data_IF_011263049595
#
_entry.id   IF_011263049595
#
_cell.length_a   1.000
_cell.length_b   1.000
_cell.length_c   1.000
_cell.angle_alpha   90.00
_cell.angle_beta   90.00
_cell.angle_gamma   90.00
#
_symmetry.space_group_name_H-M   'P 1'
#
loop_
_entity.id
_entity.type
_entity.pdbx_description
1 polymer ?
2 non-polymer ?
3 water ?
#
# COMPACT_ATOMS: atom_id res chain seq x y z
N UNK A 8 17.95 3.74 20.12
CA UNK A 8 19.10 4.66 20.30
C UNK A 8 20.09 4.77 19.15
N UNK A 9 20.80 3.66 18.85
CA UNK A 9 22.16 3.75 18.25
C UNK A 9 22.59 2.75 17.14
N UNK A 10 22.17 1.49 17.20
CA UNK A 10 22.84 0.39 16.46
C UNK A 10 22.64 0.38 14.93
N UNK A 11 23.09 -0.71 14.28
CA UNK A 11 23.04 -0.87 12.83
C UNK A 11 21.66 -1.27 12.29
N UNK A 12 20.89 -1.96 13.13
CA UNK A 12 19.52 -2.36 12.78
C UNK A 12 18.59 -1.15 12.91
N UNK A 13 18.89 -0.31 13.90
CA UNK A 13 18.21 0.98 14.09
C UNK A 13 18.49 1.88 12.90
N UNK A 14 19.75 2.07 12.55
CA UNK A 14 20.12 2.89 11.38
C UNK A 14 19.15 2.67 10.22
N UNK A 15 18.92 1.41 9.88
CA UNK A 15 17.99 1.05 8.80
C UNK A 15 16.60 1.52 9.19
N UNK A 16 16.11 1.04 10.33
CA UNK A 16 14.84 1.53 10.88
C UNK A 16 14.65 3.05 10.68
N UNK A 17 15.68 3.83 10.96
CA UNK A 17 15.61 5.28 10.77
C UNK A 17 15.55 5.70 9.32
N UNK A 18 16.16 4.91 8.43
CA UNK A 18 15.95 5.08 6.97
C UNK A 18 14.46 4.95 6.59
N UNK A 19 13.81 3.96 7.19
CA UNK A 19 12.40 3.66 6.93
C UNK A 19 11.49 4.76 7.50
N UNK A 20 11.91 5.35 8.64
CA UNK A 20 11.25 6.49 9.26
C UNK A 20 11.36 7.76 8.42
N UNK A 21 12.55 8.05 7.86
CA UNK A 21 12.78 9.23 7.00
C UNK A 21 12.02 9.21 5.68
N UNK A 22 11.97 8.03 5.06
CA UNK A 22 11.19 7.82 3.82
C UNK A 22 9.71 8.04 4.10
N UNK A 23 9.28 7.61 5.27
CA UNK A 23 7.90 7.74 5.70
C UNK A 23 7.58 9.20 6.08
N UNK A 24 8.51 9.90 6.70
CA UNK A 24 8.24 11.27 7.14
C UNK A 24 7.80 12.16 5.96
N UNK A 25 8.20 11.76 4.74
CA UNK A 25 8.00 12.54 3.51
C UNK A 25 6.59 12.42 2.91
N UNK A 26 5.64 11.82 3.62
CA UNK A 26 4.35 11.44 3.03
C UNK A 26 3.15 11.76 3.91
N UNK A 27 1.95 11.59 3.36
CA UNK A 27 0.67 11.87 4.05
C UNK A 27 -0.20 10.61 4.18
N UNK A 28 0.27 9.54 3.56
CA UNK A 28 -0.41 8.24 3.57
C UNK A 28 -0.13 7.53 4.91
N UNK A 29 -0.87 6.45 5.19
CA UNK A 29 -0.60 5.76 6.44
C UNK A 29 0.86 5.26 6.66
N UNK A 30 1.22 5.11 7.92
CA UNK A 30 2.45 4.52 8.35
C UNK A 30 2.09 3.31 9.24
N UNK A 31 2.78 2.20 8.98
CA UNK A 31 2.54 0.93 9.62
C UNK A 31 3.83 0.51 10.31
N UNK A 32 3.77 0.37 11.62
CA UNK A 32 4.94 0.00 12.36
C UNK A 32 4.81 -1.47 12.67
N UNK A 33 5.86 -2.21 12.42
CA UNK A 33 5.85 -3.63 12.73
C UNK A 33 7.09 -4.00 13.57
N UNK A 34 6.97 -5.03 14.40
CA UNK A 34 8.00 -5.38 15.37
C UNK A 34 7.46 -6.37 16.39
N UNK A 35 8.35 -6.91 17.21
CA UNK A 35 7.97 -7.95 18.17
C UNK A 35 7.20 -7.37 19.30
N UNK A 36 6.42 -8.21 19.96
CA UNK A 36 5.69 -7.80 21.15
C UNK A 36 6.66 -7.08 22.08
N UNK A 37 6.24 -5.94 22.59
CA UNK A 37 7.04 -5.21 23.59
C UNK A 37 8.00 -4.22 22.96
N UNK A 38 7.84 -3.98 21.65
CA UNK A 38 8.54 -2.93 20.91
C UNK A 38 8.01 -1.55 21.37
N UNK A 39 8.87 -0.51 21.38
CA UNK A 39 8.38 0.82 21.72
C UNK A 39 7.57 1.48 20.59
N UNK A 40 6.47 0.83 20.20
CA UNK A 40 5.62 1.26 19.05
C UNK A 40 5.24 2.76 19.13
N UNK A 41 4.79 3.21 20.29
CA UNK A 41 4.32 4.57 20.54
C UNK A 41 5.42 5.63 20.42
N UNK A 42 6.63 5.31 20.88
CA UNK A 42 7.71 6.28 20.79
C UNK A 42 8.12 6.45 19.30
N UNK A 43 8.11 5.38 18.53
CA UNK A 43 8.41 5.46 17.12
C UNK A 43 7.29 6.14 16.32
N UNK A 44 6.04 5.78 16.58
CA UNK A 44 4.89 6.46 16.04
C UNK A 44 4.97 7.97 16.27
N UNK A 45 5.47 8.36 17.44
CA UNK A 45 5.59 9.76 17.80
C UNK A 45 6.64 10.50 17.04
N UNK A 46 7.51 9.81 16.32
CA UNK A 46 8.45 10.52 15.42
C UNK A 46 7.77 11.29 14.32
N UNK A 47 6.53 10.90 13.99
CA UNK A 47 5.66 11.56 13.01
C UNK A 47 4.77 12.63 13.59
N UNK A 48 4.85 12.86 14.90
CA UNK A 48 4.10 13.93 15.52
C UNK A 48 4.83 15.25 15.41
N UNK A 49 4.16 16.22 14.84
CA UNK A 49 4.65 17.58 14.82
C UNK A 49 3.95 18.37 15.93
N UNK A 50 4.80 18.93 16.79
CA UNK A 50 4.42 19.90 17.82
C UNK A 50 3.24 20.80 17.56
N UNK A 51 2.34 20.83 18.53
CA UNK A 51 1.17 21.68 18.44
C UNK A 51 0.04 21.09 17.61
N UNK A 52 0.25 19.99 16.89
CA UNK A 52 -0.85 19.29 16.19
C UNK A 52 -1.46 18.20 17.07
N UNK A 53 -2.72 17.81 16.75
CA UNK A 53 -3.34 16.71 17.47
C UNK A 53 -2.59 15.40 17.37
N UNK A 54 -2.52 14.76 18.51
CA UNK A 54 -2.10 13.37 18.62
C UNK A 54 -3.29 12.64 19.23
N UNK A 55 -4.09 11.96 18.40
CA UNK A 55 -5.33 11.35 18.89
C UNK A 55 -5.24 9.83 18.86
N UNK A 56 -5.70 9.23 19.92
CA UNK A 56 -5.72 7.78 20.03
C UNK A 56 -7.04 7.36 20.69
N UNK A 57 -7.78 6.41 20.09
CA UNK A 57 -9.04 6.04 20.69
C UNK A 57 -8.85 5.46 22.11
N UNK A 58 -9.59 5.98 23.11
CA UNK A 58 -9.51 5.45 24.49
C UNK A 58 -10.04 4.03 24.55
N UNK A 59 -10.94 3.73 23.61
CA UNK A 59 -11.54 2.39 23.47
C UNK A 59 -11.41 1.90 22.02
N UNK A 60 -11.10 0.62 21.83
CA UNK A 60 -10.94 0.04 20.48
C UNK A 60 -12.19 0.16 19.61
N UNK A 61 -13.37 0.01 20.23
CA UNK A 61 -14.63 0.06 19.54
C UNK A 61 -14.93 1.45 18.99
N UNK A 62 -14.29 2.49 19.51
CA UNK A 62 -14.45 3.82 18.91
C UNK A 62 -14.08 3.86 17.44
N UNK A 63 -13.22 2.95 17.02
CA UNK A 63 -12.77 2.87 15.63
C UNK A 63 -13.90 2.54 14.66
N UNK A 64 -14.89 1.76 15.11
CA UNK A 64 -16.07 1.48 14.26
C UNK A 64 -17.23 2.38 14.67
N UNK A 65 -17.28 2.77 15.94
CA UNK A 65 -18.44 3.52 16.47
C UNK A 65 -18.45 5.01 16.16
N UNK A 66 -17.27 5.61 16.08
CA UNK A 66 -17.21 7.04 15.93
C UNK A 66 -15.98 7.46 15.14
N UNK A 67 -15.85 6.93 13.91
CA UNK A 67 -14.73 7.25 13.02
C UNK A 67 -14.60 8.73 12.64
N UNK A 68 -15.71 9.40 12.39
CA UNK A 68 -15.74 10.82 12.08
C UNK A 68 -15.34 11.70 13.27
N UNK A 69 -15.84 11.37 14.45
CA UNK A 69 -15.38 12.09 15.63
C UNK A 69 -13.85 12.02 15.85
N UNK A 70 -13.26 10.85 15.71
CA UNK A 70 -11.83 10.71 15.87
C UNK A 70 -11.05 11.47 14.81
N UNK A 71 -11.55 11.45 13.57
CA UNK A 71 -10.93 12.17 12.43
C UNK A 71 -11.01 13.71 12.64
N UNK A 72 -12.12 14.17 13.19
CA UNK A 72 -12.32 15.57 13.55
C UNK A 72 -11.31 15.99 14.63
N UNK A 73 -11.27 15.25 15.76
CA UNK A 73 -10.27 15.48 16.82
C UNK A 73 -8.84 15.54 16.30
N UNK A 74 -8.52 14.66 15.37
CA UNK A 74 -7.16 14.50 14.89
C UNK A 74 -6.73 15.46 13.76
N UNK A 75 -7.62 16.39 13.34
CA UNK A 75 -7.42 17.24 12.11
C UNK A 75 -6.09 17.97 12.10
N UNK A 76 -5.34 17.87 11.02
CA UNK A 76 -4.00 18.40 10.99
C UNK A 76 -2.95 17.63 11.80
N UNK A 77 -3.37 16.54 12.45
CA UNK A 77 -2.46 15.76 13.30
C UNK A 77 -2.50 14.30 12.91
N UNK A 78 -2.35 13.44 13.92
CA UNK A 78 -2.33 12.01 13.73
C UNK A 78 -3.36 11.31 14.57
N UNK A 79 -4.00 10.36 13.93
CA UNK A 79 -4.76 9.35 14.59
C UNK A 79 -3.87 8.12 14.61
N UNK A 80 -3.43 7.79 15.82
CA UNK A 80 -2.75 6.54 16.11
C UNK A 80 -3.78 5.50 16.53
N UNK A 81 -4.00 4.50 15.66
CA UNK A 81 -5.06 3.50 15.90
C UNK A 81 -4.69 2.35 16.79
N UNK A 82 -3.41 2.28 17.18
CA UNK A 82 -2.96 1.18 18.03
C UNK A 82 -2.38 -0.02 17.26
N UNK A 83 -2.16 -1.06 18.07
CA UNK A 83 -1.59 -2.32 17.69
C UNK A 83 -2.73 -3.18 17.26
N UNK A 84 -2.73 -3.55 15.99
CA UNK A 84 -3.79 -4.34 15.41
C UNK A 84 -3.66 -5.85 15.62
N UNK A 85 -2.67 -6.32 16.37
CA UNK A 85 -2.37 -7.75 16.40
C UNK A 85 -3.57 -8.57 16.85
N UNK A 86 -4.32 -8.05 17.81
CA UNK A 86 -5.53 -8.72 18.29
C UNK A 86 -6.77 -7.86 18.01
N UNK A 87 -6.83 -7.17 16.88
CA UNK A 87 -8.10 -6.55 16.53
C UNK A 87 -8.92 -7.50 15.62
N UNK A 88 -10.23 -7.54 15.87
CA UNK A 88 -11.15 -8.31 15.05
C UNK A 88 -11.25 -7.77 13.63
N UNK A 89 -11.79 -8.60 12.75
CA UNK A 89 -11.97 -8.30 11.33
C UNK A 89 -12.77 -7.01 11.09
N UNK A 90 -13.83 -6.87 11.87
CA UNK A 90 -14.64 -5.66 12.00
C UNK A 90 -13.84 -4.38 12.26
N UNK A 91 -13.05 -4.38 13.32
CA UNK A 91 -12.21 -3.23 13.66
C UNK A 91 -11.28 -2.97 12.52
N UNK A 92 -10.60 -4.01 12.03
CA UNK A 92 -9.69 -3.83 10.88
C UNK A 92 -10.35 -3.13 9.69
N UNK A 93 -11.57 -3.58 9.34
CA UNK A 93 -12.44 -2.90 8.33
C UNK A 93 -12.83 -1.45 8.74
N UNK A 94 -12.98 -1.19 10.05
CA UNK A 94 -13.18 0.17 10.54
C UNK A 94 -11.98 1.07 10.22
N UNK A 95 -10.78 0.55 10.46
CA UNK A 95 -9.51 1.25 10.15
C UNK A 95 -9.39 1.57 8.64
N UNK A 96 -9.69 0.58 7.81
CA UNK A 96 -9.80 0.82 6.38
C UNK A 96 -10.76 1.96 5.99
N UNK A 97 -11.93 2.04 6.62
CA UNK A 97 -12.87 3.17 6.39
C UNK A 97 -12.25 4.50 6.81
N UNK A 98 -11.54 4.49 7.91
CA UNK A 98 -10.87 5.67 8.43
C UNK A 98 -9.73 6.06 7.51
N UNK A 99 -8.92 5.09 7.08
CA UNK A 99 -7.82 5.32 6.14
C UNK A 99 -8.33 6.04 4.90
N UNK A 100 -9.39 5.53 4.29
CA UNK A 100 -9.99 6.16 3.11
C UNK A 100 -10.54 7.58 3.21
N UNK A 101 -10.71 8.09 4.43
CA UNK A 101 -11.19 9.46 4.68
C UNK A 101 -10.12 10.37 5.28
N UNK A 102 -9.05 9.82 5.80
CA UNK A 102 -8.10 10.59 6.60
C UNK A 102 -7.45 11.75 5.82
N UNK A 103 -7.06 11.47 4.57
CA UNK A 103 -6.44 12.47 3.72
C UNK A 103 -7.30 13.73 3.62
N UNK A 104 -8.56 13.58 3.24
CA UNK A 104 -9.43 14.72 3.05
C UNK A 104 -9.67 15.49 4.34
N UNK A 105 -9.57 14.80 5.46
CA UNK A 105 -9.65 15.40 6.80
C UNK A 105 -8.34 15.88 7.38
N UNK A 106 -7.27 15.81 6.59
CA UNK A 106 -5.90 16.25 6.98
C UNK A 106 -5.39 15.60 8.25
N UNK A 107 -5.60 14.28 8.31
CA UNK A 107 -5.25 13.43 9.44
C UNK A 107 -4.30 12.43 8.84
N UNK A 108 -3.25 12.08 9.57
CA UNK A 108 -2.35 11.04 9.14
C UNK A 108 -2.58 9.82 9.99
N UNK A 109 -2.82 8.67 9.38
CA UNK A 109 -3.12 7.43 10.10
C UNK A 109 -1.86 6.65 10.36
N UNK A 110 -1.66 6.26 11.63
CA UNK A 110 -0.60 5.37 12.02
C UNK A 110 -1.19 4.14 12.74
N UNK A 111 -0.72 2.95 12.33
CA UNK A 111 -1.05 1.66 12.94
C UNK A 111 0.22 0.88 13.28
N UNK A 112 0.11 0.00 14.28
CA UNK A 112 1.15 -0.97 14.62
C UNK A 112 0.63 -2.37 14.49
N UNK A 113 1.56 -3.29 14.35
CA UNK A 113 1.29 -4.72 14.43
C UNK A 113 2.47 -5.41 15.10
N UNK A 114 2.19 -6.08 16.20
CA UNK A 114 3.17 -6.76 16.97
C UNK A 114 3.03 -8.26 16.74
N UNK A 115 4.11 -9.00 16.94
CA UNK A 115 4.14 -10.45 16.74
C UNK A 115 5.00 -11.03 17.84
N UNK A 116 4.81 -12.31 18.11
CA UNK A 116 5.57 -13.07 19.10
C UNK A 116 7.08 -12.98 18.86
N UNK A 117 7.86 -12.79 19.92
CA UNK A 117 9.33 -12.80 19.83
C UNK A 117 9.89 -14.08 19.17
N UNK A 118 11.07 -13.91 18.57
CA UNK A 118 11.50 -14.70 17.45
C UNK A 118 11.28 -13.72 16.34
N UNK A 119 10.90 -14.20 15.16
CA UNK A 119 10.37 -13.33 14.10
C UNK A 119 9.31 -14.14 13.38
N UNK A 120 8.36 -14.67 14.15
CA UNK A 120 7.52 -15.77 13.69
C UNK A 120 6.36 -15.31 12.77
N UNK A 123 2.26 -13.52 10.10
CA UNK A 123 0.84 -13.28 9.83
C UNK A 123 0.29 -12.06 10.65
N UNK A 124 1.22 -11.18 11.01
CA UNK A 124 0.97 -9.75 10.90
C UNK A 124 0.65 -9.42 9.46
N UNK A 125 1.27 -10.15 8.55
CA UNK A 125 1.22 -9.84 7.14
C UNK A 125 -0.17 -9.90 6.52
N UNK A 126 -1.04 -10.78 7.02
CA UNK A 126 -2.44 -10.82 6.57
C UNK A 126 -3.26 -9.64 7.06
N UNK A 127 -3.12 -9.27 8.33
CA UNK A 127 -3.74 -8.03 8.81
C UNK A 127 -3.29 -6.78 8.03
N UNK A 128 -1.97 -6.62 7.89
CA UNK A 128 -1.41 -5.44 7.27
C UNK A 128 -1.79 -5.34 5.81
N UNK A 129 -1.59 -6.42 5.08
CA UNK A 129 -1.98 -6.47 3.68
C UNK A 129 -3.50 -6.17 3.52
N UNK A 130 -4.29 -6.46 4.54
CA UNK A 130 -5.69 -6.12 4.51
C UNK A 130 -5.93 -4.63 4.65
N UNK A 131 -5.05 -3.94 5.35
CA UNK A 131 -5.17 -2.49 5.55
C UNK A 131 -4.35 -1.73 4.52
N UNK A 132 -3.47 -2.41 3.80
CA UNK A 132 -2.71 -1.84 2.68
C UNK A 132 -3.64 -1.42 1.57
N UNK A 133 -3.29 -0.33 0.88
CA UNK A 133 -4.17 0.25 -0.11
C UNK A 133 -3.78 -0.20 -1.55
N UNK A 134 -3.30 -1.44 -1.68
CA UNK A 134 -3.07 -2.10 -2.98
C UNK A 134 -2.87 -3.56 -2.73
N UNK A 135 -2.74 -4.31 -3.83
CA UNK A 135 -2.51 -5.76 -3.84
C UNK A 135 -1.30 -6.07 -4.72
N UNK A 136 -0.50 -7.02 -4.24
CA UNK A 136 0.65 -7.54 -4.92
C UNK A 136 0.43 -9.02 -5.29
N UNK A 137 0.63 -9.36 -6.57
CA UNK A 137 0.58 -10.73 -7.05
C UNK A 137 1.95 -11.00 -7.65
N UNK A 138 2.59 -12.10 -7.23
CA UNK A 138 3.92 -12.45 -7.69
C UNK A 138 3.83 -13.57 -8.72
N UNK A 139 4.40 -13.32 -9.90
CA UNK A 139 4.39 -14.33 -10.98
C UNK A 139 5.65 -15.19 -10.89
N UNK A 140 5.46 -16.49 -10.59
CA UNK A 140 6.63 -17.36 -10.53
C UNK A 140 7.26 -17.63 -11.93
N UNK A 141 8.53 -18.08 -11.93
CA UNK A 141 9.25 -18.41 -13.14
C UNK A 141 8.55 -19.53 -13.88
N UNK A 142 8.63 -19.47 -15.20
CA UNK A 142 8.00 -20.44 -16.06
C UNK A 142 9.07 -20.95 -17.03
N UNK A 143 8.78 -22.09 -17.64
CA UNK A 143 9.58 -22.67 -18.74
C UNK A 143 10.16 -24.02 -18.33
N UNK B 9 -1.28 -24.51 -13.07
CA UNK B 9 -1.20 -25.94 -12.62
C UNK B 9 -0.24 -26.22 -11.43
N UNK B 10 0.95 -25.61 -11.44
CA UNK B 10 2.01 -25.88 -10.44
C UNK B 10 1.58 -25.51 -9.00
N UNK B 11 2.46 -25.79 -8.03
CA UNK B 11 2.24 -25.39 -6.63
C UNK B 11 2.57 -23.93 -6.43
N UNK B 12 3.41 -23.38 -7.32
CA UNK B 12 3.79 -21.97 -7.30
C UNK B 12 2.69 -21.14 -7.97
N UNK B 13 2.09 -21.76 -8.99
CA UNK B 13 0.98 -21.18 -9.74
C UNK B 13 -0.27 -21.14 -8.86
N UNK B 14 -0.44 -22.17 -8.04
CA UNK B 14 -1.52 -22.25 -7.03
C UNK B 14 -1.51 -21.03 -6.10
N UNK B 15 -0.37 -20.80 -5.47
CA UNK B 15 -0.19 -19.70 -4.53
C UNK B 15 -0.44 -18.37 -5.22
N UNK B 16 0.17 -18.17 -6.40
CA UNK B 16 -0.10 -17.00 -7.26
C UNK B 16 -1.61 -16.78 -7.48
N UNK B 17 -2.32 -17.84 -7.89
CA UNK B 17 -3.75 -17.75 -8.11
C UNK B 17 -4.52 -17.38 -6.84
N UNK B 18 -3.94 -17.65 -5.66
CA UNK B 18 -4.52 -17.19 -4.40
C UNK B 18 -4.39 -15.67 -4.25
N UNK B 19 -3.22 -15.17 -4.62
CA UNK B 19 -2.93 -13.72 -4.65
C UNK B 19 -3.83 -12.94 -5.63
N UNK B 20 -4.13 -13.53 -6.80
CA UNK B 20 -5.08 -12.91 -7.73
C UNK B 20 -6.55 -12.98 -7.27
N UNK B 21 -6.93 -14.01 -6.50
CA UNK B 21 -8.29 -14.06 -5.91
C UNK B 21 -8.51 -13.00 -4.84
N UNK B 22 -7.49 -12.82 -3.98
CA UNK B 22 -7.47 -11.75 -2.96
C UNK B 22 -7.51 -10.38 -3.59
N UNK B 23 -6.81 -10.24 -4.71
CA UNK B 23 -6.82 -9.00 -5.50
C UNK B 23 -8.19 -8.76 -6.17
N UNK B 24 -8.76 -9.80 -6.76
CA UNK B 24 -10.05 -9.68 -7.46
C UNK B 24 -11.12 -8.94 -6.64
N UNK B 25 -11.01 -9.07 -5.32
CA UNK B 25 -12.02 -8.59 -4.37
C UNK B 25 -11.99 -7.09 -4.11
N UNK B 26 -11.06 -6.36 -4.75
CA UNK B 26 -10.82 -4.94 -4.41
C UNK B 26 -10.89 -3.95 -5.63
N UNK B 27 -10.66 -2.67 -5.35
CA UNK B 27 -10.72 -1.62 -6.38
C UNK B 27 -9.43 -0.79 -6.37
N UNK B 28 -8.54 -1.13 -5.45
CA UNK B 28 -7.24 -0.45 -5.33
C UNK B 28 -6.29 -0.99 -6.40
N UNK B 29 -5.11 -0.36 -6.58
CA UNK B 29 -4.19 -0.95 -7.55
C UNK B 29 -3.72 -2.39 -7.27
N UNK B 30 -3.39 -3.08 -8.35
CA UNK B 30 -2.76 -4.36 -8.34
C UNK B 30 -1.36 -4.16 -8.94
N UNK B 31 -0.36 -4.69 -8.24
CA UNK B 31 1.00 -4.67 -8.66
C UNK B 31 1.49 -6.12 -8.94
N UNK B 32 1.90 -6.35 -10.17
CA UNK B 32 2.34 -7.65 -10.58
C UNK B 32 3.85 -7.58 -10.59
N UNK B 33 4.49 -8.59 -9.99
CA UNK B 33 5.95 -8.65 -9.95
C UNK B 33 6.37 -10.07 -10.39
N UNK B 34 7.52 -10.18 -11.05
CA UNK B 34 8.00 -11.44 -11.57
C UNK B 34 9.26 -11.21 -12.37
N UNK B 35 9.86 -12.28 -12.88
CA UNK B 35 11.12 -12.13 -13.62
C UNK B 35 10.89 -11.57 -15.00
N UNK B 36 11.93 -10.92 -15.53
CA UNK B 36 11.91 -10.45 -16.90
C UNK B 36 11.41 -11.58 -17.73
N UNK B 37 10.43 -11.31 -18.60
CA UNK B 37 9.93 -12.32 -19.52
C UNK B 37 8.71 -13.03 -19.00
N UNK B 38 8.21 -12.61 -17.83
CA UNK B 38 6.97 -13.11 -17.27
C UNK B 38 5.76 -12.70 -18.12
N UNK B 39 4.69 -13.51 -18.10
CA UNK B 39 3.45 -13.17 -18.80
C UNK B 39 2.60 -12.09 -18.10
N UNK B 40 3.20 -10.90 -17.92
CA UNK B 40 2.60 -9.81 -17.15
C UNK B 40 1.19 -9.42 -17.67
N UNK B 41 1.07 -9.26 -18.99
CA UNK B 41 -0.20 -8.88 -19.62
C UNK B 41 -1.33 -9.91 -19.41
N UNK B 42 -1.04 -11.20 -19.58
CA UNK B 42 -2.08 -12.23 -19.39
C UNK B 42 -2.56 -12.32 -17.93
N UNK B 43 -1.66 -12.16 -16.96
CA UNK B 43 -2.09 -12.10 -15.58
C UNK B 43 -2.85 -10.81 -15.27
N UNK B 44 -2.42 -9.67 -15.81
CA UNK B 44 -3.11 -8.42 -15.60
C UNK B 44 -4.55 -8.53 -16.09
N UNK B 45 -4.72 -9.25 -17.21
CA UNK B 45 -6.01 -9.46 -17.85
C UNK B 45 -6.97 -10.30 -17.07
N UNK B 46 -6.50 -11.03 -16.08
CA UNK B 46 -7.43 -11.75 -15.16
C UNK B 46 -8.39 -10.80 -14.46
N UNK B 47 -8.01 -9.53 -14.37
CA UNK B 47 -8.81 -8.45 -13.74
C UNK B 47 -9.73 -7.73 -14.70
N UNK B 48 -9.57 -7.98 -15.99
CA UNK B 48 -10.48 -7.42 -16.96
C UNK B 48 -11.84 -8.11 -16.94
N UNK B 49 -12.91 -7.31 -16.87
CA UNK B 49 -14.28 -7.79 -17.10
C UNK B 49 -14.68 -7.43 -18.51
N UNK B 50 -15.28 -8.40 -19.17
CA UNK B 50 -15.80 -8.26 -20.53
C UNK B 50 -16.61 -7.02 -20.78
N UNK B 51 -16.33 -6.39 -21.93
CA UNK B 51 -17.04 -5.20 -22.35
C UNK B 51 -16.78 -3.97 -21.50
N UNK B 52 -15.72 -3.98 -20.69
CA UNK B 52 -15.26 -2.77 -20.01
C UNK B 52 -13.92 -2.38 -20.65
N UNK B 53 -13.54 -1.09 -20.48
CA UNK B 53 -12.26 -0.63 -21.04
C UNK B 53 -11.04 -1.37 -20.53
N UNK B 54 -10.12 -1.61 -21.46
CA UNK B 54 -8.77 -2.07 -21.19
C UNK B 54 -7.84 -1.06 -21.86
N UNK B 55 -7.26 -0.15 -21.11
CA UNK B 55 -6.48 0.95 -21.67
C UNK B 55 -5.04 0.80 -21.24
N UNK B 56 -4.17 0.94 -22.22
CA UNK B 56 -2.76 0.95 -22.00
C UNK B 56 -2.18 2.08 -22.84
N UNK B 57 -1.40 2.97 -22.23
CA UNK B 57 -0.85 4.07 -22.99
C UNK B 57 0.04 3.59 -24.18
N UNK B 58 -0.28 4.07 -25.39
CA UNK B 58 0.52 3.79 -26.60
C UNK B 58 1.98 4.19 -26.43
N UNK B 59 2.23 5.17 -25.57
CA UNK B 59 3.55 5.73 -25.30
C UNK B 59 3.69 6.01 -23.81
N UNK B 60 4.88 5.81 -23.26
CA UNK B 60 5.12 5.98 -21.81
C UNK B 60 4.89 7.41 -21.29
N UNK B 61 5.26 8.40 -22.10
CA UNK B 61 5.13 9.83 -21.76
C UNK B 61 3.69 10.23 -21.54
N UNK B 62 2.76 9.51 -22.18
CA UNK B 62 1.32 9.73 -21.94
C UNK B 62 0.97 9.65 -20.48
N UNK B 63 1.74 8.90 -19.69
CA UNK B 63 1.47 8.77 -18.25
C UNK B 63 1.65 10.10 -17.50
N UNK B 64 2.54 10.97 -18.00
CA UNK B 64 2.65 12.29 -17.41
C UNK B 64 1.97 13.36 -18.26
N UNK B 65 1.86 13.18 -19.58
CA UNK B 65 1.29 14.23 -20.47
C UNK B 65 -0.21 14.26 -20.54
N UNK B 66 -0.85 13.12 -20.35
CA UNK B 66 -2.29 13.09 -20.54
C UNK B 66 -2.99 12.10 -19.63
N UNK B 67 -2.72 12.20 -18.31
CA UNK B 67 -3.26 11.31 -17.29
C UNK B 67 -4.77 11.27 -17.18
N UNK B 68 -5.40 12.42 -17.37
CA UNK B 68 -6.86 12.61 -17.38
C UNK B 68 -7.50 11.99 -18.62
N UNK B 69 -6.92 12.20 -19.79
CA UNK B 69 -7.42 11.50 -20.98
C UNK B 69 -7.42 9.94 -20.82
N UNK B 70 -6.37 9.39 -20.22
CA UNK B 70 -6.27 7.96 -20.00
C UNK B 70 -7.29 7.49 -18.96
N UNK B 71 -7.52 8.28 -17.92
CA UNK B 71 -8.51 7.92 -16.90
C UNK B 71 -9.94 7.92 -17.50
N UNK B 72 -10.21 8.85 -18.40
CA UNK B 72 -11.50 8.97 -19.07
C UNK B 72 -11.73 7.76 -19.98
N UNK B 73 -10.75 7.45 -20.85
CA UNK B 73 -10.80 6.28 -21.73
C UNK B 73 -11.09 4.99 -20.98
N UNK B 74 -10.57 4.91 -19.76
CA UNK B 74 -10.54 3.68 -18.99
C UNK B 74 -11.70 3.52 -17.99
N UNK B 75 -12.68 4.46 -18.02
CA UNK B 75 -13.79 4.52 -17.00
C UNK B 75 -14.50 3.20 -16.87
N UNK B 76 -14.72 2.73 -15.66
CA UNK B 76 -15.27 1.41 -15.43
C UNK B 76 -14.37 0.23 -15.83
N UNK B 77 -13.18 0.50 -16.35
CA UNK B 77 -12.30 -0.55 -16.82
C UNK B 77 -10.98 -0.50 -16.07
N UNK B 78 -9.92 -0.87 -16.80
CA UNK B 78 -8.58 -0.93 -16.23
C UNK B 78 -7.68 -0.06 -17.03
N UNK B 79 -6.85 0.69 -16.33
CA UNK B 79 -5.68 1.32 -16.91
C UNK B 79 -4.49 0.47 -16.50
N UNK B 80 -4.00 -0.30 -17.48
CA UNK B 80 -2.74 -1.00 -17.34
C UNK B 80 -1.56 -0.09 -17.71
N UNK B 81 -0.75 0.28 -16.71
CA UNK B 81 0.35 1.24 -16.91
C UNK B 81 1.66 0.63 -17.40
N UNK B 82 1.71 -0.71 -17.41
CA UNK B 82 2.88 -1.40 -17.90
C UNK B 82 3.93 -1.68 -16.82
N UNK B 83 5.09 -2.10 -17.32
CA UNK B 83 6.19 -2.55 -16.55
C UNK B 83 7.02 -1.37 -16.18
N UNK B 84 7.13 -1.12 -14.88
CA UNK B 84 7.82 0.04 -14.38
C UNK B 84 9.34 -0.12 -14.19
N UNK B 85 9.94 -1.25 -14.59
CA UNK B 85 11.35 -1.50 -14.22
C UNK B 85 12.28 -0.46 -14.77
N UNK B 86 11.95 0.08 -15.93
CA UNK B 86 12.81 1.08 -16.57
C UNK B 86 12.10 2.45 -16.68
N UNK B 87 11.05 2.67 -15.92
CA UNK B 87 10.47 4.01 -15.90
C UNK B 87 11.29 4.99 -15.01
N UNK B 88 11.52 6.19 -15.52
CA UNK B 88 12.14 7.28 -14.76
C UNK B 88 11.29 7.68 -13.54
N UNK B 89 11.91 8.35 -12.57
CA UNK B 89 11.24 8.78 -11.35
C UNK B 89 10.05 9.68 -11.65
N UNK B 90 10.16 10.41 -12.74
CA UNK B 90 9.10 11.28 -13.25
C UNK B 90 7.78 10.59 -13.63
N UNK B 91 7.90 9.56 -14.46
CA UNK B 91 6.80 8.68 -14.87
C UNK B 91 6.28 8.01 -13.64
N UNK B 92 7.17 7.52 -12.79
CA UNK B 92 6.70 6.91 -11.54
C UNK B 92 5.81 7.85 -10.74
N UNK B 93 6.26 9.10 -10.56
CA UNK B 93 5.41 10.19 -9.98
C UNK B 93 4.08 10.44 -10.78
N UNK B 94 4.12 10.30 -12.10
CA UNK B 94 2.92 10.42 -12.91
C UNK B 94 1.93 9.33 -12.53
N UNK B 95 2.43 8.13 -12.34
CA UNK B 95 1.58 6.96 -11.98
C UNK B 95 0.90 7.19 -10.61
N UNK B 96 1.67 7.69 -9.64
CA UNK B 96 1.13 8.11 -8.35
C UNK B 96 0.02 9.12 -8.48
N UNK B 97 0.19 10.12 -9.35
CA UNK B 97 -0.93 11.05 -9.65
C UNK B 97 -2.14 10.28 -10.19
N UNK B 98 -1.93 9.39 -11.14
CA UNK B 98 -3.02 8.63 -11.73
C UNK B 98 -3.65 7.77 -10.68
N UNK B 99 -2.85 7.08 -9.86
CA UNK B 99 -3.39 6.24 -8.75
C UNK B 99 -4.36 7.01 -7.85
N UNK B 100 -4.00 8.21 -7.43
CA UNK B 100 -4.81 8.98 -6.49
C UNK B 100 -6.12 9.56 -7.05
N UNK B 101 -6.32 9.45 -8.36
CA UNK B 101 -7.54 9.89 -9.04
C UNK B 101 -8.37 8.73 -9.57
N UNK B 102 -7.76 7.57 -9.76
CA UNK B 102 -8.44 6.46 -10.43
C UNK B 102 -9.76 6.02 -9.79
N UNK B 103 -9.78 5.90 -8.46
CA UNK B 103 -11.01 5.46 -7.76
C UNK B 103 -12.20 6.32 -8.14
N UNK B 104 -12.01 7.63 -8.03
CA UNK B 104 -13.02 8.60 -8.36
C UNK B 104 -13.58 8.49 -9.77
N UNK B 105 -12.67 8.28 -10.71
CA UNK B 105 -12.96 7.99 -12.10
C UNK B 105 -13.38 6.56 -12.40
N UNK B 106 -13.41 5.71 -11.38
CA UNK B 106 -13.81 4.31 -11.50
C UNK B 106 -12.95 3.51 -12.47
N UNK B 107 -11.64 3.67 -12.33
CA UNK B 107 -10.62 3.01 -13.12
C UNK B 107 -9.83 2.20 -12.12
N UNK B 108 -9.45 0.99 -12.50
CA UNK B 108 -8.55 0.21 -11.67
C UNK B 108 -7.18 0.24 -12.30
N UNK B 109 -6.18 0.61 -11.50
CA UNK B 109 -4.80 0.75 -11.96
C UNK B 109 -4.07 -0.55 -11.74
N UNK B 110 -3.50 -1.09 -12.82
CA UNK B 110 -2.61 -2.19 -12.71
C UNK B 110 -1.20 -1.80 -13.22
N UNK B 111 -0.19 -2.24 -12.47
CA UNK B 111 1.21 -2.09 -12.85
C UNK B 111 1.96 -3.38 -12.66
N UNK B 112 3.05 -3.52 -13.43
CA UNK B 112 4.00 -4.61 -13.31
C UNK B 112 5.37 -4.07 -12.97
N UNK B 113 6.21 -4.97 -12.52
CA UNK B 113 7.61 -4.68 -12.32
C UNK B 113 8.37 -5.96 -12.51
N UNK B 114 9.26 -5.95 -13.48
CA UNK B 114 10.05 -7.10 -13.85
C UNK B 114 11.44 -6.92 -13.28
N UNK B 115 12.09 -8.04 -13.03
CA UNK B 115 13.48 -8.06 -12.51
C UNK B 115 14.22 -9.21 -13.16
N UNK B 116 15.54 -9.08 -13.16
CA UNK B 116 16.46 -10.05 -13.78
C UNK B 116 16.31 -11.45 -13.18
N UNK B 117 16.23 -12.45 -14.05
CA UNK B 117 16.26 -13.87 -13.64
C UNK B 117 17.42 -14.18 -12.66
N UNK B 118 17.06 -14.90 -11.60
CA UNK B 118 17.94 -15.14 -10.46
C UNK B 118 17.60 -14.21 -9.32
N UNK B 119 16.35 -13.74 -9.31
CA UNK B 119 15.85 -12.72 -8.36
C UNK B 119 16.86 -11.58 -8.10
N UNK B 120 17.61 -11.21 -9.16
CA UNK B 120 18.80 -10.32 -9.08
C UNK B 120 19.28 -9.85 -7.67
N UNK B 123 15.27 -5.16 -6.06
CA UNK B 123 14.98 -3.70 -6.09
C UNK B 123 14.11 -3.32 -7.36
N UNK B 124 13.04 -4.08 -7.52
CA UNK B 124 11.77 -3.52 -7.90
C UNK B 124 11.17 -2.90 -6.66
N UNK B 125 11.65 -3.36 -5.51
CA UNK B 125 11.01 -3.02 -4.26
C UNK B 125 11.05 -1.50 -3.96
N UNK B 126 12.15 -0.80 -4.27
CA UNK B 126 12.18 0.66 -4.15
C UNK B 126 11.18 1.36 -5.05
N UNK B 127 11.10 0.97 -6.31
CA UNK B 127 10.06 1.46 -7.22
C UNK B 127 8.58 1.20 -6.76
N UNK B 128 8.32 -0.01 -6.24
CA UNK B 128 6.98 -0.39 -5.82
C UNK B 128 6.61 0.31 -4.51
N UNK B 129 7.53 0.36 -3.58
CA UNK B 129 7.32 1.08 -2.33
C UNK B 129 6.94 2.55 -2.58
N UNK B 130 7.47 3.14 -3.65
CA UNK B 130 7.15 4.52 -4.00
C UNK B 130 5.76 4.65 -4.62
N UNK B 131 5.23 3.56 -5.12
CA UNK B 131 3.90 3.59 -5.72
C UNK B 131 2.87 3.06 -4.74
N UNK B 132 3.32 2.34 -3.70
CA UNK B 132 2.42 1.87 -2.65
C UNK B 132 1.83 3.08 -1.92
N UNK B 133 0.62 2.91 -1.40
CA UNK B 133 -0.12 4.02 -0.80
C UNK B 133 0.01 3.97 0.74
N UNK B 134 1.14 3.52 1.23
CA UNK B 134 1.48 3.52 2.65
C UNK B 134 2.96 3.29 2.79
N UNK B 135 3.44 3.41 4.03
CA UNK B 135 4.82 3.22 4.45
C UNK B 135 4.84 2.27 5.62
N UNK B 136 5.82 1.38 5.60
CA UNK B 136 6.09 0.39 6.62
C UNK B 136 7.48 0.67 7.25
N UNK B 137 7.53 0.76 8.58
CA UNK B 137 8.77 0.92 9.33
C UNK B 137 8.87 -0.30 10.24
N UNK B 138 10.00 -1.00 10.18
CA UNK B 138 10.19 -2.20 11.01
C UNK B 138 11.08 -1.96 12.22
N UNK B 139 10.50 -2.16 13.39
CA UNK B 139 11.22 -1.94 14.67
C UNK B 139 11.98 -3.19 15.08
N UNK B 140 13.32 -3.10 15.16
CA UNK B 140 14.07 -4.30 15.55
C UNK B 140 14.01 -4.59 17.06
N UNK B 141 14.39 -5.82 17.45
CA UNK B 141 14.46 -6.24 18.85
C UNK B 141 15.41 -5.36 19.66
N UNK B 142 15.04 -5.07 20.91
CA UNK B 142 15.90 -4.41 21.88
C UNK B 142 16.16 -5.31 23.10
X LIG C 1 -15.62 14.92 9.88
X LIG C 1 -14.13 14.71 10.17
X LIG C 1 -16.32 15.29 11.06
X LIG C 1 -13.11 15.41 8.86
X LIG D 1 -10.91 11.72 -16.62
X LIG D 1 -11.82 12.25 -15.53
X LIG D 1 -9.68 12.40 -16.56
X LIG D 1 -12.50 10.90 -14.55
#
# INVERSE_FOLDING_TARGET
SNAFDKLGNSAAIQEMNREVEAAAKRTSPVFLTGEAGSPFETVARYFHKNGTPWVSPARVEYLIDMPMELLQKAEGGVLYVGDIAQYSRNIQTGITFIIGKAERCRVRVIASCSYAAGSDGISCEEKLAGLFSESVVRIPPLS
SNAFDKLGNSAAIQEMNREVEAAAKRTSPVFLTGEAGSPFETVARYFHKNGTPWVSPARVEYLIDMPMELLQKAEGGVLYVGDIAQYSRNIQTGITFIIGKAERCRVRVIASCSYAAGSDGISCEEKLAGLFSESVVRIPPLS
BME C1 C2 O1 S2
BME C1 C2 O1 S2
#
